data_IF_906542388279
#
_entry.id   IF_906542388279
#
_cell.length_a   1.000
_cell.length_b   1.000
_cell.length_c   1.000
_cell.angle_alpha   90.00
_cell.angle_beta   90.00
_cell.angle_gamma   90.00
#
_symmetry.space_group_name_H-M   'P 1'
#
loop_
_entity.id
_entity.type
_entity.pdbx_description
1 polymer ?
#
# COMPACT_ATOMS: atom_id res chain seq x y z
N UNK A 1 7.99 -1.55 25.69
CA UNK A 1 8.83 -2.17 24.62
C UNK A 1 9.45 -0.97 23.40
N UNK A 2 10.67 -1.19 23.08
CA UNK A 2 11.15 -0.36 21.74
C UNK A 2 10.41 -0.96 20.85
N UNK A 3 9.59 0.13 19.72
CA UNK A 3 9.25 -0.49 18.49
C UNK A 3 10.23 0.79 17.88
N UNK A 4 10.97 -0.34 16.45
CA UNK A 4 11.41 0.62 15.44
C UNK A 4 10.53 1.10 14.54
N UNK A 5 10.76 2.84 14.10
CA UNK A 5 9.82 3.30 13.57
C UNK A 5 9.75 2.45 12.02
N UNK A 6 8.61 2.66 11.63
CA UNK A 6 8.56 2.26 9.65
C UNK A 6 8.67 4.09 9.31
N UNK A 7 10.16 4.27 8.84
CA UNK A 7 9.91 4.85 8.25
C UNK A 7 10.18 5.04 6.55
N UNK A 8 10.49 5.25 5.20
CA UNK A 8 10.50 5.64 4.20
C UNK A 8 12.00 6.57 3.60
N UNK A 9 12.79 6.40 3.52
CA UNK A 9 13.92 6.96 2.66
C UNK A 9 13.95 6.98 1.41
N UNK A 10 13.66 7.94 0.81
CA UNK A 10 14.08 8.64 -0.68
C UNK A 10 15.60 8.65 -0.84
N UNK A 11 15.56 8.19 -2.50
CA UNK A 11 16.93 8.19 -3.11
C UNK A 11 17.98 9.49 -2.60
N UNK A 12 17.36 10.36 -3.20
CA UNK A 12 17.61 11.86 -2.94
C UNK A 12 16.94 13.32 -2.08
N UNK A 13 17.81 13.64 -1.68
CA UNK A 13 16.99 14.78 -0.68
C UNK A 13 16.18 13.91 0.39
N UNK A 14 16.88 13.06 1.40
CA UNK A 14 16.10 12.38 2.59
C UNK A 14 17.41 12.49 3.64
N UNK A 15 16.36 13.13 4.78
CA UNK A 15 17.30 13.40 6.24
C UNK A 15 17.20 12.36 7.27
N UNK A 16 16.86 11.13 6.60
CA UNK A 16 17.03 9.64 6.44
C UNK A 16 18.32 9.18 6.41
N UNK A 17 19.40 8.85 7.47
CA UNK A 17 20.79 8.09 7.01
C UNK A 17 20.79 6.64 6.65
N UNK A 18 22.15 6.22 6.74
CA UNK A 18 22.31 4.79 6.54
C UNK A 18 22.06 3.89 8.03
N UNK A 19 21.79 4.79 8.76
CA UNK A 19 21.52 3.88 10.83
C UNK A 19 20.35 3.50 10.16
N UNK A 20 19.06 4.04 9.97
CA UNK A 20 18.03 3.57 9.87
C UNK A 20 17.58 2.55 8.85
N UNK A 21 18.47 2.43 7.39
CA UNK A 21 18.51 1.95 6.21
C UNK A 21 19.34 0.55 6.39
N UNK A 22 20.21 0.43 7.47
CA UNK A 22 21.51 -0.75 7.05
C UNK A 22 20.79 -1.87 7.46
N UNK A 23 19.59 -2.15 8.23
CA UNK A 23 18.97 -3.31 8.71
C UNK A 23 18.70 -4.27 7.79
N UNK A 24 18.45 -5.37 7.93
CA UNK A 24 17.56 -6.49 7.13
C UNK A 24 16.19 -6.11 7.13
N UNK A 25 15.82 -6.18 7.83
CA UNK A 25 14.21 -5.89 8.37
C UNK A 25 13.80 -4.21 7.88
N UNK A 26 14.85 -3.17 7.69
CA UNK A 26 14.18 -2.28 6.82
C UNK A 26 13.74 -2.72 5.66
N UNK A 27 14.57 -3.65 4.60
CA UNK A 27 14.41 -3.70 3.15
C UNK A 27 13.26 -4.54 3.36
N UNK A 28 13.02 -5.42 3.88
CA UNK A 28 11.66 -6.25 4.30
C UNK A 28 10.14 -5.55 4.79
N UNK A 29 10.51 -4.65 5.62
CA UNK A 29 9.78 -3.46 5.65
C UNK A 29 9.14 -2.37 4.37
N UNK A 30 9.74 -2.27 3.53
CA UNK A 30 9.79 -1.26 2.86
C UNK A 30 8.97 -2.33 1.76
N UNK A 31 9.78 -3.57 1.07
CA UNK A 31 8.68 -4.63 0.22
C UNK A 31 7.02 -4.91 0.85
N UNK A 32 7.65 -4.63 2.18
CA UNK A 32 5.86 -4.71 2.66
C UNK A 32 4.56 -3.40 2.22
N UNK A 33 5.29 -2.68 2.70
CA UNK A 33 4.71 -0.88 2.53
C UNK A 33 3.92 -1.37 0.86
N UNK A 34 5.19 -1.68 0.18
CA UNK A 34 4.57 -1.30 -1.66
C UNK A 34 3.19 -2.19 -1.64
N UNK A 35 3.38 -3.76 -1.16
CA UNK A 35 2.45 -4.37 -1.08
C UNK A 35 1.14 -4.05 -0.57
N UNK A 36 1.00 -3.03 0.31
CA UNK A 36 0.03 -2.91 0.31
C UNK A 36 -0.46 -1.00 0.02
N UNK A 37 0.34 -0.40 -0.06
CA UNK A 37 0.13 1.19 -1.13
C UNK A 37 -0.79 0.88 -2.17
N UNK A 38 0.11 -0.26 -3.14
CA UNK A 38 -0.25 -0.59 -4.64
C UNK A 38 -1.62 -0.65 -4.36
N UNK A 39 -2.68 -1.49 -3.78
CA UNK A 39 -4.04 -1.65 -4.03
C UNK A 39 -4.54 -0.15 -3.52
N UNK A 40 -3.95 0.26 -2.69
CA UNK A 40 -5.01 1.78 -2.47
C UNK A 40 -4.59 2.75 -3.51
N UNK A 41 -3.43 3.09 -3.84
CA UNK A 41 -2.93 3.71 -5.22
C UNK A 41 -4.77 3.35 -6.22
N UNK A 42 -4.51 2.10 -6.28
CA UNK A 42 -5.10 1.37 -7.88
C UNK A 42 -6.67 1.72 -7.33
N UNK A 43 -7.11 1.74 -6.21
CA UNK A 43 -8.48 2.10 -5.84
C UNK A 43 -8.97 3.63 -5.79
N UNK A 44 -8.30 4.10 -5.66
CA UNK A 44 -7.62 5.54 -6.35
C UNK A 44 -7.73 5.94 -7.81
N UNK A 45 -7.19 5.40 -7.99
CA UNK A 45 -7.38 5.69 -9.77
C UNK A 45 -8.08 5.20 -10.44
N UNK A 46 -8.24 4.08 -10.67
CA UNK A 46 -9.26 2.77 -11.12
C UNK A 46 -10.60 2.79 -10.38
N UNK A 47 -10.36 2.51 -9.01
CA UNK A 47 -11.43 2.33 -7.82
C UNK A 47 -12.82 2.87 -7.90
N UNK A 48 -12.37 4.37 -7.92
CA UNK A 48 -13.24 5.42 -7.68
C UNK A 48 -13.57 5.89 -6.63
N UNK A 49 -12.52 5.35 -5.78
CA UNK A 49 -12.14 5.48 -4.11
C UNK A 49 -11.46 6.98 -3.62
N UNK A 50 -11.81 7.58 -4.74
CA UNK A 50 -10.24 9.52 -4.93
C UNK A 50 -11.45 10.39 -3.48
N UNK A 51 -12.97 10.08 -4.17
CA UNK A 51 -13.86 11.01 -3.78
C UNK A 51 -15.03 9.98 -3.53
N UNK A 52 -15.65 9.41 -2.44
CA UNK A 52 -16.67 8.36 -2.69
C UNK A 52 -18.23 9.49 -2.76
N UNK A 53 -19.00 8.81 -3.25
CA UNK A 53 -20.32 10.18 -2.86
C UNK A 53 -21.63 9.30 -1.91
N UNK A 54 -20.79 7.45 -1.47
CA UNK A 54 -21.33 7.57 -0.41
C UNK A 54 -21.08 7.49 0.72
N UNK A 55 -22.31 7.64 1.93
CA UNK A 55 -22.46 8.27 2.81
C UNK A 55 -22.91 6.69 4.01
N UNK A 56 -22.13 7.19 5.09
CA UNK A 56 -21.61 6.08 5.95
C UNK A 56 -20.74 4.44 5.92
N UNK A 57 -20.39 4.33 6.87
CA UNK A 57 -19.54 3.75 6.56
C UNK A 57 -19.73 1.73 6.48
N UNK A 58 -21.19 2.22 6.72
CA UNK A 58 -21.39 0.82 6.06
C UNK A 58 -21.47 0.43 4.32
N UNK A 59 -21.60 1.25 3.76
CA UNK A 59 -22.25 1.39 2.29
C UNK A 59 -20.30 2.32 1.64
N UNK A 60 -19.80 2.90 2.35
CA UNK A 60 -18.43 2.82 1.70
C UNK A 60 -17.66 1.32 2.21
N UNK A 61 -17.82 0.19 3.17
CA UNK A 61 -17.21 -0.46 3.38
C UNK A 61 -17.38 -1.75 2.55
N UNK A 62 -18.61 -1.39 1.70
CA UNK A 62 -18.98 -2.51 0.73
C UNK A 62 -18.24 -2.18 -0.67
N UNK A 63 -18.22 -0.62 -0.68
CA UNK A 63 -17.77 -0.63 -2.23
C UNK A 63 -16.00 -0.61 -2.04
N UNK A 64 -15.54 -0.49 -0.93
CA UNK A 64 -14.26 -0.70 -0.48
C UNK A 64 -13.90 -2.29 -0.28
N UNK A 65 -14.87 -2.98 0.22
CA UNK A 65 -14.29 -4.26 -0.12
C UNK A 65 -14.50 -4.83 -1.54
N UNK A 66 -15.65 -4.49 -2.59
CA UNK A 66 -15.56 -4.94 -3.75
C UNK A 66 -14.50 -4.74 -4.89
N UNK A 67 -14.02 -2.91 -4.25
CA UNK A 67 -12.80 -2.70 -4.98
C UNK A 67 -11.56 -3.36 -5.03
N UNK A 68 -11.28 -4.10 -3.22
CA UNK A 68 -10.38 -4.42 -3.14
C UNK A 68 -10.38 -5.32 -3.86
N UNK A 69 -11.31 -6.71 -4.21
CA UNK A 69 -11.58 -7.68 -4.66
C UNK A 69 -10.90 -7.65 -5.70
N UNK A 70 -11.40 -6.46 -6.84
CA UNK A 70 -11.46 -6.18 -8.25
C UNK A 70 -9.91 -5.88 -8.48
N UNK A 71 -9.58 -5.42 -7.65
CA UNK A 71 -7.43 -4.99 -7.39
C UNK A 71 -7.00 -6.44 -7.29
N UNK A 72 -7.27 -7.13 -6.40
CA UNK A 72 -6.91 -8.42 -6.50
C UNK A 72 -6.69 -9.22 -7.49
N UNK A 73 -8.22 -9.56 -8.16
CA UNK A 73 -8.33 -10.18 -9.59
C UNK A 73 -7.31 -9.62 -10.82
N UNK A 74 -7.20 -8.38 -10.95
CA UNK A 74 -6.46 -7.72 -11.91
C UNK A 74 -5.12 -7.76 -11.55
N UNK A 75 -4.50 -8.30 -10.71
CA UNK A 75 -3.17 -8.44 -9.67
C UNK A 75 -2.92 -9.98 -10.19
N UNK A 76 -3.80 -10.76 -10.57
CA UNK A 76 -3.60 -12.36 -10.76
C UNK A 76 -2.56 -13.01 -11.47
N UNK A 77 -3.60 -12.05 -13.22
CA UNK A 77 -2.45 -12.45 -14.38
C UNK A 77 -0.78 -11.90 -14.39
N UNK A 78 -0.40 -11.18 -13.71
CA UNK A 78 0.92 -11.19 -13.30
C UNK A 78 1.58 -11.98 -12.32
N UNK A 79 0.89 -12.69 -11.42
CA UNK A 79 1.18 -13.12 -10.33
C UNK A 79 1.21 -14.87 -11.01
N UNK A 80 0.08 -15.18 -11.87
CA UNK A 80 0.18 -16.35 -11.90
C UNK A 80 0.86 -16.67 -13.82
N UNK A 81 1.01 -15.13 -14.58
CA UNK A 81 2.24 -15.60 -15.59
C UNK A 81 3.77 -16.08 -15.12
N UNK A 82 4.08 -17.55 -14.98
CA UNK A 82 5.80 -18.18 -14.61
C UNK A 82 6.15 -17.97 -15.72
#
# INVERSE_FOLDING_TARGET
MCVTPHVARKSRHSAIDGRTTRHSGYAVSQKRRKKIEEPFGWAKTVGSMTQTMLRGTERLGAQFTMTMAACNLARLPKLLAT
#
